data_IF_440264709184
#
_entry.id   IF_440264709184
#
_cell.length_a   1.000
_cell.length_b   1.000
_cell.length_c   1.000
_cell.angle_alpha   90.00
_cell.angle_beta   90.00
_cell.angle_gamma   90.00
#
_symmetry.space_group_name_H-M   'P 1'
#
loop_
_entity.id
_entity.type
_entity.pdbx_description
1 polymer ?
#
# COMPACT_ATOMS: atom_id res chain seq x y z
N UNK A 1 6.32 3.21 -9.77
CA UNK A 1 6.85 3.93 -10.54
C UNK A 1 8.31 4.22 -9.41
N UNK A 2 9.30 3.22 -10.59
CA UNK A 2 10.76 3.37 -9.44
C UNK A 2 11.50 4.24 -10.03
N UNK A 3 12.24 5.43 -9.34
CA UNK A 3 13.01 5.92 -10.35
C UNK A 3 14.44 5.76 -8.89
N UNK A 4 15.41 5.81 -10.05
CA UNK A 4 16.46 5.48 -9.04
C UNK A 4 17.61 6.90 -9.33
N UNK A 5 18.56 7.11 -9.00
CA UNK A 5 20.04 8.28 -8.77
C UNK A 5 20.42 7.18 -10.34
N UNK A 6 21.18 8.36 -11.18
CA UNK A 6 21.66 8.01 -12.26
C UNK A 6 23.02 7.28 -11.38
N UNK A 7 23.85 6.24 -12.40
CA UNK A 7 24.42 5.47 -12.45
C UNK A 7 26.09 6.09 -12.13
N UNK A 8 25.85 7.11 -12.74
CA UNK A 8 27.29 8.15 -12.45
C UNK A 8 26.78 10.19 -12.05
N UNK A 9 25.99 9.66 -11.45
CA UNK A 9 25.51 10.94 -10.44
C UNK A 9 26.61 10.75 -9.52
N UNK A 10 27.26 11.86 -9.29
CA UNK A 10 28.38 11.90 -8.42
C UNK A 10 27.67 12.95 -6.81
N UNK A 11 28.20 12.81 -6.14
CA UNK A 11 27.72 13.59 -4.46
C UNK A 11 28.26 14.75 -4.83
N UNK A 12 27.38 15.80 -4.41
CA UNK A 12 27.96 17.55 -4.41
C UNK A 12 29.07 17.61 -3.55
N UNK A 13 30.05 18.48 -3.95
CA UNK A 13 31.71 18.03 -3.71
C UNK A 13 31.87 18.33 -2.05
N UNK A 14 30.97 19.62 -1.48
CA UNK A 14 31.22 19.38 -0.04
C UNK A 14 29.96 18.99 1.36
N UNK A 15 29.70 18.07 0.53
CA UNK A 15 28.91 17.05 1.06
C UNK A 15 29.36 16.37 2.46
N UNK A 16 30.53 15.97 2.43
CA UNK A 16 30.92 15.63 4.15
C UNK A 16 31.30 16.84 5.18
N UNK A 17 31.31 17.74 4.64
CA UNK A 17 31.43 19.63 5.42
C UNK A 17 30.16 19.47 6.00
N UNK A 18 28.77 19.07 5.55
CA UNK A 18 27.48 19.07 6.55
C UNK A 18 28.06 17.65 7.90
N UNK A 19 28.80 17.00 7.90
CA UNK A 19 28.40 16.37 9.11
C UNK A 19 27.43 15.33 9.43
N UNK A 20 26.95 16.06 10.55
CA UNK A 20 25.56 15.08 11.05
C UNK A 20 24.46 16.00 10.44
N UNK A 21 24.47 16.35 10.02
CA UNK A 21 22.86 16.89 9.14
C UNK A 21 23.24 16.12 7.84
N UNK A 22 23.53 15.37 7.22
CA UNK A 22 23.73 14.67 6.32
C UNK A 22 22.83 12.85 6.68
N UNK A 23 23.05 12.62 8.02
CA UNK A 23 22.20 11.23 8.41
C UNK A 23 24.05 10.54 8.29
N UNK A 24 23.48 9.10 8.10
CA UNK A 24 24.12 7.92 7.47
C UNK A 24 24.23 7.36 6.20
N UNK A 25 23.75 7.55 5.60
CA UNK A 25 22.67 6.73 4.30
C UNK A 25 22.24 7.94 3.24
N UNK A 26 22.05 8.01 1.86
CA UNK A 26 21.38 8.05 0.89
C UNK A 26 20.52 7.52 0.14
N UNK A 27 19.40 7.70 -0.16
CA UNK A 27 18.51 7.26 -1.29
C UNK A 27 19.22 7.00 -2.32
N UNK A 28 19.21 5.63 -2.69
CA UNK A 28 20.07 5.52 -4.11
C UNK A 28 18.39 5.37 -5.06
N UNK A 29 17.33 4.47 -4.81
CA UNK A 29 16.17 4.51 -5.38
C UNK A 29 14.55 4.97 -4.71
N UNK A 30 13.76 4.67 -5.40
CA UNK A 30 12.73 5.18 -4.82
C UNK A 30 11.77 4.29 -5.67
N UNK A 31 10.79 3.48 -4.90
CA UNK A 31 9.47 3.38 -5.40
C UNK A 31 8.19 3.95 -4.76
N UNK A 32 7.50 4.48 -6.09
CA UNK A 32 6.00 5.45 -5.56
C UNK A 32 5.20 4.42 -5.77
N UNK A 33 4.10 4.49 -4.99
CA UNK A 33 2.59 3.75 -5.22
C UNK A 33 1.69 4.88 -4.65
N UNK A 34 0.48 3.89 -4.53
CA UNK A 34 -0.51 4.28 -3.48
C UNK A 34 -0.95 2.92 -3.15
N UNK A 35 -1.42 3.42 -1.41
CA UNK A 35 -1.73 1.89 -0.49
C UNK A 35 -3.28 2.48 -0.10
N UNK A 36 -4.69 1.42 -0.43
CA UNK A 36 -5.76 1.81 0.10
C UNK A 36 -5.78 0.51 0.97
N UNK A 37 -5.63 0.53 2.22
CA UNK A 37 -5.86 -0.05 3.19
C UNK A 37 -7.37 -0.11 4.24
N UNK A 38 -8.06 -1.06 4.25
CA UNK A 38 -9.39 -1.53 4.96
C UNK A 38 -9.75 -2.05 5.81
N UNK A 39 -9.59 -1.77 6.77
CA UNK A 39 -10.23 -2.75 7.87
C UNK A 39 -11.18 -2.79 8.08
N UNK A 40 -12.22 -4.20 8.18
CA UNK A 40 -13.69 -4.28 8.05
C UNK A 40 -13.70 -4.69 9.50
N UNK A 41 -14.65 -4.50 10.07
CA UNK A 41 -15.27 -4.97 11.77
C UNK A 41 -17.11 -5.39 11.61
N UNK A 42 -16.89 -6.64 11.70
CA UNK A 42 -18.27 -7.58 11.36
C UNK A 42 -18.72 -7.94 12.67
N UNK A 43 -19.62 -7.27 13.34
CA UNK A 43 -19.93 -7.84 14.58
C UNK A 43 -21.53 -8.88 14.24
N UNK A 44 -21.15 -9.69 15.16
CA UNK A 44 -22.05 -10.97 14.90
C UNK A 44 -22.96 -11.64 16.14
N UNK A 45 -24.16 -12.23 15.79
CA UNK A 45 -24.90 -12.54 16.96
C UNK A 45 -24.64 -14.09 17.59
N UNK A 46 -23.44 -14.51 17.05
CA UNK A 46 -22.74 -15.94 17.60
C UNK A 46 -21.53 -16.16 17.52
N UNK A 47 -21.18 -17.16 17.97
CA UNK A 47 -19.89 -17.53 18.08
C UNK A 47 -19.95 -18.68 16.42
N UNK A 48 -21.06 -19.15 16.74
CA UNK A 48 -21.47 -19.89 14.77
C UNK A 48 -21.07 -19.20 13.85
N UNK A 49 -21.64 -18.26 13.86
CA UNK A 49 -21.74 -17.03 12.30
C UNK A 49 -20.70 -16.54 12.68
N UNK A 50 -20.06 -15.92 13.50
CA UNK A 50 -18.18 -15.63 13.66
C UNK A 50 -17.31 -16.81 12.85
N UNK A 51 -17.44 -18.05 13.02
CA UNK A 51 -17.05 -19.22 12.43
C UNK A 51 -17.22 -19.15 11.01
N UNK A 52 -18.66 -18.68 10.63
CA UNK A 52 -19.34 -19.00 9.66
C UNK A 52 -18.46 -17.80 8.40
N UNK A 53 -18.45 -16.53 8.40
CA UNK A 53 -18.05 -15.32 8.35
C UNK A 53 -16.43 -16.10 8.52
N UNK A 54 -15.56 -15.72 9.28
CA UNK A 54 -14.48 -16.35 9.10
C UNK A 54 -13.80 -17.22 7.73
N UNK A 55 -14.83 -18.33 7.77
CA UNK A 55 -14.37 -19.34 7.07
C UNK A 55 -14.94 -18.98 5.07
N UNK A 56 -15.49 -17.68 5.52
CA UNK A 56 -16.61 -17.13 4.34
C UNK A 56 -14.82 -16.26 3.85
N UNK A 57 -14.43 -15.62 4.43
CA UNK A 57 -13.46 -14.51 4.63
C UNK A 57 -11.83 -15.64 4.03
N UNK A 58 -12.02 -16.48 4.68
CA UNK A 58 -11.08 -17.63 4.74
C UNK A 58 -10.75 -17.71 2.96
N UNK A 59 -11.99 -18.79 2.64
CA UNK A 59 -11.85 -19.37 1.32
C UNK A 59 -12.40 -18.36 0.40
N UNK A 60 -13.00 -16.94 0.17
CA UNK A 60 -13.24 -15.91 -0.62
C UNK A 60 -11.83 -15.01 -0.78
N UNK A 61 -11.05 -14.94 0.32
CA UNK A 61 -10.09 -13.98 1.19
C UNK A 61 -8.83 -13.73 0.63
N UNK A 62 -8.38 -14.21 -0.61
CA UNK A 62 -7.24 -13.76 -1.16
C UNK A 62 -7.28 -12.73 -2.15
N UNK A 63 -8.00 -12.42 -3.05
CA UNK A 63 -8.04 -11.87 -4.30
C UNK A 63 -9.31 -11.60 -4.75
N UNK A 64 -10.42 -12.31 -4.84
CA UNK A 64 -11.78 -12.31 -5.16
C UNK A 64 -12.73 -11.51 -4.55
N UNK A 65 -12.68 -11.19 -3.34
CA UNK A 65 -13.67 -10.10 -2.58
C UNK A 65 -13.89 -8.55 -3.54
N UNK A 66 -12.33 -8.47 -4.19
CA UNK A 66 -12.38 -7.29 -5.04
C UNK A 66 -11.73 -7.18 -5.89
N UNK A 67 -12.29 -9.04 -6.76
CA UNK A 67 -12.40 -8.51 -8.38
C UNK A 67 -13.63 -8.68 -8.57
N UNK A 68 -12.77 -7.22 -9.18
CA UNK A 68 -14.02 -5.85 -9.59
C UNK A 68 -14.46 -6.55 -11.30
N UNK A 69 -14.99 -8.13 -11.20
CA UNK A 69 -15.32 -8.58 -12.36
C UNK A 69 -15.81 -9.69 -12.35
N UNK A 70 -15.80 -10.93 -11.42
CA UNK A 70 -15.96 -11.93 -11.40
C UNK A 70 -17.28 -12.28 -10.21
N UNK A 71 -18.47 -12.40 -10.96
CA UNK A 71 -19.36 -13.10 -10.15
C UNK A 71 -19.24 -14.07 -9.56
N UNK A 72 -18.55 -13.95 -8.15
CA UNK A 72 -18.23 -14.98 -7.59
C UNK A 72 -19.45 -14.64 -6.03
N UNK A 73 -20.17 -14.25 -6.24
CA UNK A 73 -21.73 -13.99 -5.21
C UNK A 73 -22.87 -15.10 -5.65
N UNK A 74 -22.19 -16.50 -5.26
CA UNK A 74 -23.16 -17.64 -4.75
C UNK A 74 -23.54 -17.53 -3.55
N UNK A 75 -24.85 -18.09 -3.57
CA UNK A 75 -25.56 -18.26 -2.22
C UNK A 75 -25.31 -17.30 -0.75
N UNK A 76 -24.01 -17.89 -0.94
CA UNK A 76 -23.24 -18.22 0.86
C UNK A 76 -22.89 -17.02 1.12
N UNK A 77 -22.80 -15.80 0.52
CA UNK A 77 -22.14 -14.32 0.72
C UNK A 77 -23.77 -13.91 1.26
N UNK A 78 -24.40 -13.93 0.43
CA UNK A 78 -26.01 -13.03 1.10
C UNK A 78 -26.62 -14.01 2.52
N UNK A 79 -25.95 -14.90 2.72
CA UNK A 79 -26.55 -15.66 3.89
C UNK A 79 -25.74 -15.49 4.81
N UNK A 80 -24.27 -15.22 4.80
CA UNK A 80 -23.22 -14.29 5.84
C UNK A 80 -23.78 -12.72 6.03
N UNK A 81 -24.05 -12.20 5.09
CA UNK A 81 -24.60 -10.85 5.35
C UNK A 81 -25.81 -10.55 6.19
N UNK A 82 -26.65 -11.92 6.21
CA UNK A 82 -27.66 -12.08 7.14
C UNK A 82 -27.60 -12.37 8.65
N UNK A 83 -26.22 -12.47 8.85
CA UNK A 83 -25.45 -12.93 10.13
C UNK A 83 -25.08 -11.93 10.60
N UNK A 84 -24.35 -10.56 10.04
CA UNK A 84 -24.18 -9.74 11.07
C UNK A 84 -24.79 -8.29 11.34
N UNK A 85 -24.59 -8.41 12.28
CA UNK A 85 -25.58 -7.35 13.13
C UNK A 85 -25.19 -5.68 12.61
N UNK A 86 -23.92 -5.60 12.77
CA UNK A 86 -22.89 -4.03 12.34
C UNK A 86 -21.79 -4.03 11.61
N UNK A 87 -21.62 -3.59 10.47
CA UNK A 87 -20.33 -3.40 9.75
C UNK A 87 -19.55 -1.91 10.22
N UNK A 88 -18.30 -1.92 10.54
CA UNK A 88 -17.63 -0.78 10.90
C UNK A 88 -16.63 -0.96 9.76
N UNK A 89 -16.50 0.24 8.72
CA UNK A 89 -15.52 0.24 7.83
C UNK A 89 -14.48 0.92 8.20
N UNK A 90 -12.97 0.88 8.12
CA UNK A 90 -12.04 2.39 8.67
C UNK A 90 -11.44 2.00 7.42
N UNK A 91 -11.03 3.13 6.77
CA UNK A 91 -10.00 3.12 5.34
C UNK A 91 -8.74 4.19 5.36
N UNK A 92 -8.08 3.85 5.23
CA UNK A 92 -6.60 4.48 5.18
C UNK A 92 -5.98 4.37 3.81
N UNK A 93 -6.01 5.38 3.19
CA UNK A 93 -5.40 5.73 1.61
C UNK A 93 -4.30 6.93 2.45
N UNK A 94 -3.09 6.45 0.97
CA UNK A 94 -1.70 6.74 1.08
C UNK A 94 -2.15 8.14 0.45
N UNK A 95 -3.29 8.33 -0.69
CA UNK A 95 -3.88 9.39 -1.34
C UNK A 95 -5.51 10.06 -1.15
N UNK A 96 -5.58 11.39 -1.66
CA UNK A 96 -6.80 11.88 -1.70
C UNK A 96 -7.99 10.64 -2.32
N UNK A 97 -8.52 10.56 -1.73
CA UNK A 97 -9.86 9.42 -2.79
C UNK A 97 -11.13 10.37 -3.05
N UNK A 98 -11.45 10.22 -4.42
CA UNK A 98 -12.70 10.76 -5.09
C UNK A 98 -13.72 11.11 -4.08
N UNK A 99 -14.36 9.88 -3.17
CA UNK A 99 -15.40 10.10 -2.88
C UNK A 99 -15.21 8.88 -1.16
N UNK A 100 -15.00 9.33 -0.33
CA UNK A 100 -14.81 8.59 1.31
C UNK A 100 -15.82 7.64 1.52
N UNK A 101 -15.76 6.19 1.78
CA UNK A 101 -16.50 5.33 1.30
C UNK A 101 -16.86 5.39 3.27
N UNK A 102 -18.41 5.22 2.95
CA UNK A 102 -18.99 5.10 4.39
C UNK A 102 -19.83 3.73 4.41
N UNK A 103 -20.24 3.11 3.91
CA UNK A 103 -21.02 1.67 3.49
C UNK A 103 -19.93 1.04 2.53
N UNK A 104 -20.36 -0.42 2.40
CA UNK A 104 -19.73 -1.15 1.56
C UNK A 104 -20.44 -1.17 -0.17
N UNK A 105 -21.12 -0.38 -0.36
CA UNK A 105 -20.97 -0.04 -1.96
C UNK A 105 -20.13 0.85 -2.36
N UNK A 106 -19.91 2.41 -1.35
CA UNK A 106 -19.26 3.07 -1.86
C UNK A 106 -17.65 2.40 -1.33
N UNK A 107 -17.60 1.64 -0.41
CA UNK A 107 -16.30 1.29 -0.22
C UNK A 107 -15.52 0.41 -1.86
N UNK A 108 -16.28 -0.34 -2.31
CA UNK A 108 -16.37 -1.39 -4.08
C UNK A 108 -16.24 -0.25 -4.50
N UNK A 109 -16.97 0.88 -4.59
CA UNK A 109 -16.64 2.26 -5.57
C UNK A 109 -14.77 2.71 -5.32
N UNK A 110 -14.48 2.91 -4.20
CA UNK A 110 -13.38 3.65 -3.84
C UNK A 110 -12.07 2.58 -4.27
N UNK A 111 -12.48 1.01 -3.73
CA UNK A 111 -11.67 -0.02 -4.57
C UNK A 111 -11.12 0.34 -6.09
N UNK A 112 -12.63 0.45 -6.83
CA UNK A 112 -12.34 0.48 -8.06
C UNK A 112 -11.81 1.31 -8.83
N UNK A 113 -11.98 2.43 -8.23
CA UNK A 113 -11.40 4.04 -8.60
C UNK A 113 -10.38 4.33 -8.48
N UNK A 114 -9.71 3.61 -7.13
CA UNK A 114 -8.39 3.44 -6.50
C UNK A 114 -7.38 3.92 -7.88
N UNK A 115 -7.16 2.99 -8.32
CA UNK A 115 -5.73 3.41 -9.37
C UNK A 115 -5.79 4.44 -10.38
N UNK A 116 -7.46 5.23 -10.53
CA UNK A 116 -7.75 6.61 -11.09
C UNK A 116 -7.47 7.55 -10.29
N UNK A 117 -7.96 7.20 -9.34
CA UNK A 117 -7.53 8.64 -8.23
C UNK A 117 -6.14 8.48 -8.06
N UNK A 118 -5.34 7.17 -8.28
CA UNK A 118 -4.49 7.52 -7.77
C UNK A 118 -3.21 8.26 -9.48
N UNK A 119 -4.07 7.82 -10.64
CA UNK A 119 -3.38 8.66 -11.91
C UNK A 119 -3.77 10.04 -11.51
N UNK A 120 -4.41 10.57 -11.05
CA UNK A 120 -4.54 11.42 -10.75
C UNK A 120 -3.81 12.56 -9.98
N UNK A 121 -3.08 11.57 -9.25
CA UNK A 121 -2.45 12.61 -8.14
C UNK A 121 -1.04 12.11 -8.53
N UNK A 122 -0.08 13.38 -8.11
CA UNK A 122 1.20 13.25 -8.22
C UNK A 122 1.71 13.11 -9.55
N UNK A 123 0.86 13.01 -10.86
CA UNK A 123 0.97 12.65 -11.94
C UNK A 123 1.57 11.10 -12.63
N UNK A 124 0.39 10.41 -11.58
CA UNK A 124 -0.08 8.91 -11.42
C UNK A 124 1.26 8.68 -10.63
N UNK A 125 2.17 9.42 -10.00
CA UNK A 125 3.41 8.52 -9.21
C UNK A 125 2.91 7.73 -8.18
N UNK A 126 1.69 8.76 -7.24
CA UNK A 126 1.40 8.62 -6.07
C UNK A 126 2.39 9.17 -4.88
N UNK A 127 2.97 8.31 -3.70
CA UNK A 127 3.69 8.78 -2.40
C UNK A 127 4.96 7.73 -2.79
N UNK A 128 6.05 7.85 -2.15
CA UNK A 128 7.24 6.75 -1.94
C UNK A 128 6.68 5.65 -0.85
N UNK A 129 6.24 4.47 -1.58
CA UNK A 129 6.41 3.25 -0.69
C UNK A 129 7.45 2.61 -0.30
N UNK A 130 8.22 2.65 -1.15
CA UNK A 130 10.03 1.70 -0.89
C UNK A 130 10.84 2.55 -1.06
N UNK A 131 12.27 2.68 -0.17
CA UNK A 131 12.91 2.84 -0.38
C UNK A 131 14.16 2.12 0.36
N UNK A 132 15.63 2.29 -0.96
CA UNK A 132 16.46 1.55 -0.81
C UNK A 132 17.44 2.63 -0.55
N UNK A 133 18.05 2.34 0.44
CA UNK A 133 18.70 2.96 1.30
C UNK A 133 20.49 2.32 1.56
N UNK A 134 21.27 3.54 0.78
CA UNK A 134 22.84 2.75 0.67
C UNK A 134 23.62 4.04 1.59
N UNK A 135 24.55 3.24 2.62
CA UNK A 135 25.42 3.86 3.60
C UNK A 135 26.26 4.89 2.19
N UNK A 136 26.87 6.17 3.37
CA UNK A 136 27.52 7.71 2.88
C UNK A 136 28.93 7.27 2.19
N UNK A 137 28.98 5.82 2.89
CA UNK A 137 30.54 5.58 2.29
C UNK A 137 30.77 4.76 1.19
N UNK A 138 29.87 4.89 0.42
CA UNK A 138 29.80 4.13 -0.72
C UNK A 138 29.44 5.46 -1.93
N UNK A 139 29.71 6.92 -1.29
CA UNK A 139 29.77 8.16 -2.21
C UNK A 139 31.05 8.08 -1.81
N UNK A 140 32.37 7.27 -0.89
CA UNK A 140 33.44 7.88 -0.49
C UNK A 140 34.61 7.62 -1.69
N UNK A 141 35.65 8.46 -2.53
CA UNK A 141 36.05 7.95 -3.74
C UNK A 141 37.06 7.26 -2.91
N UNK A 142 37.93 7.34 -1.55
CA UNK A 142 38.71 7.03 -1.03
C UNK A 142 38.29 5.65 -0.54
N UNK A 143 36.93 4.95 -0.97
CA UNK A 143 37.15 3.95 -0.33
C UNK A 143 37.93 2.86 -1.30
N UNK A 144 38.58 2.04 -0.24
CA UNK A 144 39.49 0.69 -0.93
C UNK A 144 38.41 -0.51 -0.90
N UNK A 145 37.59 -0.92 -0.55
CA UNK A 145 36.57 -2.25 -0.47
C UNK A 145 36.20 -1.89 -1.55
N UNK A 146 36.57 -2.81 -2.27
CA UNK A 146 35.84 -3.26 -3.98
C UNK A 146 34.88 -4.35 -3.27
N UNK A 147 33.60 -4.16 -4.13
CA UNK A 147 32.45 -4.88 -3.93
C UNK A 147 32.75 -6.57 -4.08
N UNK A 148 33.20 -7.37 -3.39
CA UNK A 148 33.03 -8.67 -3.36
C UNK A 148 31.79 -8.57 -4.20
N UNK A 149 31.48 -9.16 -5.71
CA UNK A 149 30.65 -9.81 -6.69
C UNK A 149 30.35 -11.14 -5.97
#
# INVERSE_FOLDING_TARGET
VTEQLAADAKPYDLWKTRGDALGTHFVRSITYGGELIVALRLECNTTRDKQRIKAAVDVGGRIEIFDLGVEVSGEYMTDVAKTVESTQIKVFSSIPLSKAPNDMETLKEAMKNFPDDLKGFNEGKGIPIKMELWPLSYLDPSRTDKLRN
#
